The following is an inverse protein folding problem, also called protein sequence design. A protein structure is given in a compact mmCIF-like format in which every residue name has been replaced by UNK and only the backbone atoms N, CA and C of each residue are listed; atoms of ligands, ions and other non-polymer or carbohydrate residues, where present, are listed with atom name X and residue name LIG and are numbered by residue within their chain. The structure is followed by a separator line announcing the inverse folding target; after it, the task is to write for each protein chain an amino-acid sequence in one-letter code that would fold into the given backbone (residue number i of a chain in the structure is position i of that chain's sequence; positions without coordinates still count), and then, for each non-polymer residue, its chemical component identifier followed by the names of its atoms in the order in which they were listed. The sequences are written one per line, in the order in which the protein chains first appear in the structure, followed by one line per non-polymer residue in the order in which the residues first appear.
data_IF_973359491792
#
_entry.id   IF_973359491792
#
_cell.length_a   1.000
_cell.length_b   1.000
_cell.length_c   1.000
_cell.angle_alpha   90.00
_cell.angle_beta   90.00
_cell.angle_gamma   90.00
#
_symmetry.space_group_name_H-M   'P 1'
#
loop_
_entity.id
_entity.type
_entity.pdbx_description
1 polymer ?
#
# COMPACT_ATOMS: atom_id res chain seq x y z
N UNK A 1 -9.37 -9.42 25.19
CA UNK A 1 -8.71 -7.94 24.49
C UNK A 1 -8.51 -8.09 23.66
N UNK A 2 -8.73 -7.45 22.45
CA UNK A 2 -7.98 -7.71 20.88
C UNK A 2 -6.38 -6.91 21.07
N UNK A 3 -5.42 -7.75 20.49
CA UNK A 3 -3.78 -7.02 20.47
C UNK A 3 -4.24 -6.10 18.57
N UNK A 4 -3.33 -4.81 19.04
CA UNK A 4 -3.39 -3.39 18.34
C UNK A 4 -2.66 -3.85 17.19
N UNK A 5 -2.21 -3.47 16.46
CA UNK A 5 -1.23 -3.77 15.64
C UNK A 5 -0.41 -2.95 15.98
N UNK A 6 0.95 -3.20 15.21
CA UNK A 6 2.22 -1.75 15.08
C UNK A 6 1.96 -1.14 13.87
N UNK A 7 1.44 -0.02 13.51
CA UNK A 7 1.84 0.36 11.96
C UNK A 7 3.38 0.64 12.01
N UNK A 8 4.54 0.73 11.03
CA UNK A 8 5.64 1.48 10.88
C UNK A 8 5.60 1.60 9.53
N UNK A 9 5.65 3.04 9.35
CA UNK A 9 6.10 3.65 8.48
C UNK A 9 7.68 3.90 7.82
N UNK A 10 7.60 3.58 6.23
CA UNK A 10 9.02 3.33 5.44
C UNK A 10 9.35 4.57 4.94
N UNK A 11 9.63 5.51 5.06
CA UNK A 11 10.02 6.54 4.26
C UNK A 11 11.36 6.85 3.50
N UNK A 12 11.37 7.62 2.47
CA UNK A 12 12.43 7.69 1.37
C UNK A 12 12.18 8.02 0.22
N UNK A 13 13.06 9.09 -0.23
CA UNK A 13 12.43 8.77 -1.92
C UNK A 13 12.99 7.66 -2.55
N UNK A 14 13.18 7.88 -4.10
CA UNK A 14 13.11 6.76 -4.96
C UNK A 14 14.71 6.92 -4.94
N UNK A 15 15.37 5.59 -4.94
CA UNK A 15 16.18 5.42 -4.92
C UNK A 15 17.03 5.41 -3.61
N UNK A 16 16.40 5.12 -2.25
CA UNK A 16 17.28 5.43 -1.35
C UNK A 16 17.15 4.48 -0.06
N UNK A 17 16.86 3.18 -0.92
CA UNK A 17 16.74 1.85 -0.65
C UNK A 17 15.50 1.37 0.31
N UNK A 18 14.59 1.92 0.41
CA UNK A 18 13.17 1.45 1.30
C UNK A 18 12.92 0.45 1.28
N UNK A 19 12.49 -0.08 -0.06
CA UNK A 19 12.23 -1.29 -0.78
C UNK A 19 12.80 -2.41 -0.57
N UNK A 20 14.38 -2.03 -0.53
CA UNK A 20 15.18 -3.02 0.07
C UNK A 20 15.11 -3.33 1.36
N UNK A 21 15.06 -2.60 2.17
CA UNK A 21 14.58 -2.60 3.67
C UNK A 21 13.59 -2.80 4.01
N UNK A 22 12.36 -2.84 3.16
CA UNK A 22 10.61 -3.16 4.17
C UNK A 22 10.99 -4.56 3.40
N UNK A 23 12.00 -5.51 2.30
CA UNK A 23 12.13 -7.01 1.91
C UNK A 23 12.98 -7.31 2.68
N UNK A 24 13.59 -7.02 4.13
CA UNK A 24 14.95 -7.42 4.72
C UNK A 24 14.23 -7.43 5.39
N UNK A 25 13.38 -6.12 6.28
CA UNK A 25 12.33 -6.96 8.00
C UNK A 25 11.46 -7.97 7.26
N UNK A 26 10.97 -7.99 6.50
CA UNK A 26 9.96 -8.95 5.74
C UNK A 26 10.60 -10.25 5.86
N UNK A 27 11.59 -10.87 5.09
CA UNK A 27 12.31 -12.21 5.52
C UNK A 27 13.06 -12.23 6.71
N UNK A 28 13.55 -11.36 7.64
CA UNK A 28 13.64 -11.51 8.84
C UNK A 28 12.39 -12.21 9.80
N UNK A 29 11.15 -11.11 9.40
CA UNK A 29 10.35 -11.52 10.74
C UNK A 29 8.95 -13.34 10.14
N UNK A 30 9.72 -13.57 9.03
CA UNK A 30 9.28 -14.72 9.01
C UNK A 30 9.74 -16.24 9.75
N UNK A 31 10.95 -15.94 10.54
CA UNK A 31 11.94 -16.84 11.16
C UNK A 31 11.08 -16.48 12.43
N UNK A 32 10.27 -15.79 12.66
CA UNK A 32 9.80 -15.95 13.92
C UNK A 32 8.00 -15.72 14.52
N UNK A 33 7.69 -16.36 12.60
CA UNK A 33 5.85 -16.88 12.79
C UNK A 33 5.26 -15.87 12.77
N UNK A 34 5.44 -14.81 11.98
CA UNK A 34 5.12 -13.19 11.94
C UNK A 34 4.49 -12.98 10.38
N UNK A 35 3.65 -12.76 9.94
CA UNK A 35 3.24 -12.33 8.51
C UNK A 35 3.16 -10.77 8.48
N UNK A 36 4.12 -9.92 8.63
CA UNK A 36 4.00 -8.95 8.25
C UNK A 36 2.76 -8.29 6.88
N UNK A 37 2.57 -7.43 7.18
CA UNK A 37 1.40 -6.70 5.69
C UNK A 37 2.53 -5.56 5.29
N UNK A 38 2.54 -5.33 4.27
CA UNK A 38 3.55 -4.59 3.36
C UNK A 38 2.31 -3.80 2.48
N UNK A 39 2.27 -2.28 3.14
CA UNK A 39 0.80 -1.84 2.35
C UNK A 39 1.66 -0.43 1.50
N UNK A 40 1.78 -0.67 -0.11
CA UNK A 40 2.86 0.12 -0.76
C UNK A 40 1.66 1.70 -1.12
N UNK A 41 2.16 2.91 -0.67
CA UNK A 41 1.09 3.85 -1.36
C UNK A 41 1.16 4.16 -3.03
N UNK A 42 1.97 3.43 -3.86
CA UNK A 42 1.72 3.22 -4.72
C UNK A 42 0.80 2.90 -5.53
N UNK A 43 0.38 1.84 -4.68
CA UNK A 43 -0.67 0.79 -4.85
C UNK A 43 -2.21 2.12 -4.86
N UNK A 44 -2.07 2.85 -3.95
CA UNK A 44 -3.16 3.51 -3.96
C UNK A 44 -3.74 5.14 -4.47
N UNK A 45 -3.16 4.83 -5.97
CA UNK A 45 -3.15 6.26 -6.70
C UNK A 45 -4.76 6.10 -7.29
N UNK A 46 -5.45 7.15 -7.17
CA UNK A 46 -6.75 7.66 -7.32
C UNK A 46 -7.10 7.00 -8.67
N UNK A 47 -8.78 6.36 -9.07
CA UNK A 47 -8.82 6.25 -10.05
C UNK A 47 -8.73 6.97 -11.04
N UNK A 48 -8.50 6.87 -12.34
CA UNK A 48 -8.47 8.03 -13.18
C UNK A 48 -9.25 7.38 -14.69
N UNK A 49 -10.43 6.68 -14.10
CA UNK A 49 -11.60 6.32 -15.54
C UNK A 49 -11.91 7.58 -16.02
N UNK A 50 -12.22 8.65 -15.74
CA UNK A 50 -12.38 9.97 -16.24
C UNK A 50 -11.22 10.49 -17.50
N UNK A 51 -10.48 9.86 -17.50
CA UNK A 51 -9.51 10.63 -18.19
C UNK A 51 -8.57 9.21 -19.06
N UNK A 52 -8.69 10.23 -20.20
CA UNK A 52 -8.19 8.95 -21.78
C UNK A 52 -6.72 8.80 -20.83
N UNK A 53 -6.26 7.40 -21.82
CA UNK A 53 -4.62 7.27 -21.77
C UNK A 53 -3.60 8.15 -21.46
N UNK A 54 -3.71 9.05 -22.29
CA UNK A 54 -2.80 10.28 -23.13
C UNK A 54 -3.00 11.28 -21.83
N UNK A 55 -4.12 11.53 -21.23
CA UNK A 55 -4.13 12.01 -19.74
C UNK A 55 -3.72 11.81 -18.47
N UNK A 56 -3.77 10.43 -18.45
CA UNK A 56 -3.37 10.14 -17.57
C UNK A 56 -1.85 9.81 -17.35
N UNK A 57 -1.44 9.64 -19.08
CA UNK A 57 0.24 9.36 -18.57
C UNK A 57 0.66 10.88 -18.15
N UNK A 58 0.09 12.01 -18.40
CA UNK A 58 0.67 13.42 -18.32
C UNK A 58 0.42 14.00 -16.69
N UNK A 59 -0.33 13.23 -15.90
CA UNK A 59 -0.14 13.43 -14.35
C UNK A 59 1.06 13.78 -13.77
N UNK A 60 1.16 14.44 -12.89
CA UNK A 60 2.22 14.02 -11.96
C UNK A 60 2.30 13.15 -11.06
N UNK A 61 2.55 11.78 -11.02
CA UNK A 61 2.57 10.90 -10.22
C UNK A 61 3.46 11.43 -8.72
N UNK A 62 4.40 12.20 -8.60
CA UNK A 62 4.92 12.63 -7.44
C UNK A 62 3.93 13.38 -6.16
N UNK A 63 3.12 13.61 -7.10
CA UNK A 63 2.02 15.04 -6.85
C UNK A 63 1.07 14.23 -5.51
N UNK A 64 1.02 14.63 -4.00
CA UNK A 64 0.39 13.83 -3.16
C UNK A 64 -1.07 13.72 -3.50
N UNK A 65 -1.79 14.75 -3.52
CA UNK A 65 -3.16 14.94 -4.25
C UNK A 65 -3.43 13.32 -4.91
N UNK A 66 -2.60 12.68 -5.53
CA UNK A 66 -3.25 11.59 -6.11
C UNK A 66 -2.98 10.32 -6.03
N UNK A 67 -2.21 10.33 -4.47
CA UNK A 67 -2.40 9.19 -3.78
C UNK A 67 -4.05 8.96 -2.63
N UNK A 68 -4.66 7.94 -2.80
CA UNK A 68 -5.85 7.81 -2.15
C UNK A 68 -5.74 7.83 -0.58
N UNK A 69 -5.50 8.90 0.36
CA UNK A 69 -4.88 8.58 1.52
C UNK A 69 -6.05 8.16 2.11
N UNK A 70 -7.13 8.80 2.35
CA UNK A 70 -8.68 8.31 2.87
C UNK A 70 -8.87 6.64 3.05
N UNK A 71 -8.83 6.16 1.72
CA UNK A 71 -8.75 4.85 1.97
C UNK A 71 -7.46 4.30 2.08
N UNK A 72 -6.37 4.66 2.01
CA UNK A 72 -4.67 4.31 3.09
C UNK A 72 -5.02 4.19 4.06
N UNK A 73 -5.85 5.15 4.90
CA UNK A 73 -6.20 5.36 6.50
C UNK A 73 -6.82 4.40 6.82
N UNK A 74 -8.07 4.15 5.96
CA UNK A 74 -9.40 3.39 6.44
C UNK A 74 -8.90 1.74 6.33
N UNK A 75 -8.12 1.40 5.65
CA UNK A 75 -7.12 -0.06 4.89
C UNK A 75 -6.68 -0.09 6.46
N UNK A 76 -5.90 0.94 6.88
CA UNK A 76 -4.90 0.37 8.10
C UNK A 76 -5.79 0.26 9.54
N UNK A 77 -6.97 1.04 9.73
CA UNK A 77 -7.53 0.96 10.57
C UNK A 77 -8.18 -0.58 10.31
N UNK A 78 -8.92 -0.86 9.40
CA UNK A 78 -9.57 -2.02 8.98
C UNK A 78 -8.60 -3.22 9.37
N UNK A 79 -7.29 -3.12 8.99
CA UNK A 79 -6.16 -4.40 9.47
C UNK A 79 -5.81 -4.23 10.63
N UNK A 80 -5.94 -2.86 11.43
CA UNK A 80 -6.08 -3.13 13.25
C UNK A 80 -6.78 -3.34 14.06
N UNK A 81 -8.01 -3.57 13.91
CA UNK A 81 -9.29 -4.07 13.90
C UNK A 81 -9.63 -5.36 13.88
N UNK A 82 -8.88 -6.38 13.08
CA UNK A 82 -8.19 -7.49 12.43
C UNK A 82 -9.30 -8.02 11.40
N UNK A 83 -9.41 -6.89 10.61
CA UNK A 83 -10.32 -7.14 9.55
C UNK A 83 -9.85 -7.33 8.05
N UNK A 84 -9.70 -8.26 6.90
CA UNK A 84 -9.37 -8.45 6.29
C UNK A 84 -9.83 -7.05 4.93
N UNK A 85 -8.85 -6.67 4.40
CA UNK A 85 -9.17 -5.59 3.23
C UNK A 85 -8.98 -5.76 1.81
N UNK A 86 -10.09 -5.29 1.25
CA UNK A 86 -9.63 -5.05 -0.48
C UNK A 86 -8.37 -4.24 -1.34
N UNK A 87 -7.33 -4.61 -1.35
CA UNK A 87 -6.51 -3.50 -1.50
C UNK A 87 -6.64 -3.21 -3.27
N UNK A 88 -6.20 -2.11 -3.63
CA UNK A 88 -6.35 -1.46 -4.92
C UNK A 88 -4.98 -1.90 -5.15
N UNK A 89 -4.91 -1.87 -6.82
CA UNK A 89 -4.14 -2.49 -7.65
C UNK A 89 -3.52 -1.56 -8.65
N UNK A 90 -2.72 -0.71 -8.83
CA UNK A 90 -1.86 0.01 -9.54
C UNK A 90 -1.44 -0.53 -10.70
N UNK A 91 -2.06 -0.26 -12.04
CA UNK A 91 -0.93 -0.57 -13.21
C UNK A 91 -0.68 0.13 -13.80
N UNK A 92 0.35 0.72 -14.14
CA UNK A 92 1.62 1.73 -14.36
C UNK A 92 1.63 1.33 -16.13
N UNK A 93 0.96 0.18 -16.43
CA UNK A 93 0.99 -0.21 -18.12
C UNK A 93 -0.12 0.67 -18.27
N UNK A 94 -1.22 0.56 -17.74
CA UNK A 94 -2.52 1.47 -18.50
C UNK A 94 -2.71 2.64 -17.59
N UNK A 95 -1.55 3.35 -16.40
CA UNK A 95 -2.00 4.29 -15.72
C UNK A 95 -3.07 4.53 -14.90
N UNK A 96 -3.41 3.60 -14.38
CA UNK A 96 -5.02 3.39 -13.47
C UNK A 96 -5.04 1.95 -13.28
N UNK A 97 -6.17 2.06 -11.89
CA UNK A 97 -6.23 0.95 -10.87
C UNK A 97 -6.90 -0.24 -12.10
N UNK A 98 -6.63 -1.52 -11.83
CA UNK A 98 -7.14 -2.56 -12.15
C UNK A 98 -8.89 -2.94 -11.53
N UNK A 99 -9.46 -3.92 -12.26
CA UNK A 99 -10.67 -4.08 -11.53
C UNK A 99 -10.57 -4.92 -10.53
N UNK A 100 -9.43 -5.57 -10.74
CA UNK A 100 -8.81 -7.20 -9.92
C UNK A 100 -8.40 -6.27 -8.38
N UNK A 101 -8.38 -6.78 -7.03
CA UNK A 101 -8.14 -6.23 -5.91
C UNK A 101 -7.21 -7.66 -5.45
N UNK A 102 -6.21 -7.09 -4.63
CA UNK A 102 -5.77 -8.18 -3.50
C UNK A 102 -6.56 -8.26 -2.23
N UNK A 103 -6.98 -9.36 -1.69
CA UNK A 103 -7.40 -9.35 -0.60
C UNK A 103 -5.97 -9.32 0.96
N UNK A 104 -6.36 -8.93 1.29
CA UNK A 104 -5.18 -8.92 2.30
C UNK A 104 -5.43 -8.99 3.86
N UNK A 105 -4.59 -10.19 4.63
CA UNK A 105 -5.06 -10.28 5.78
C UNK A 105 -4.55 -9.61 6.72
N UNK A 106 -5.25 -9.50 8.17
CA UNK A 106 -4.73 -8.74 9.22
C UNK A 106 -3.40 -9.04 9.99
N UNK A 107 -2.18 -8.88 10.14
CA UNK A 107 -1.71 -9.03 10.48
C UNK A 107 -1.22 -7.68 11.73
N UNK A 108 -0.03 -8.14 12.72
CA UNK A 108 0.21 -7.71 13.97
C UNK A 108 1.25 -6.39 13.82
N UNK A 109 1.83 -6.87 12.19
CA UNK A 109 2.63 -5.68 11.96
C UNK A 109 2.13 -5.45 10.43
N UNK A 110 1.89 -4.25 10.47
CA UNK A 110 1.31 -3.48 8.88
C UNK A 110 2.68 -2.00 9.18
N UNK A 111 3.31 -2.45 8.01
CA UNK A 111 4.55 -1.54 6.85
C UNK A 111 3.98 -1.00 5.76
N UNK A 112 3.97 0.51 5.91
CA UNK A 112 3.85 1.19 5.13
C UNK A 112 4.77 1.88 4.50
N UNK A 113 5.18 1.67 3.39
CA UNK A 113 6.23 2.24 2.24
C UNK A 113 5.37 3.59 1.52
#
# INVERSE_FOLDING_TARGET
MKSKSIVVGIAGGTGSGKTSVAHYILEYLKNYEINPVLLEQDSYYVKNDHLSFSERVELNYDHPDLIDFPLLVQHIKELSAGHEIAKPIYDFKIYNRKSEVEIIKPSRLIMVE
#
